data_IF_314087824370
#
_entry.id   IF_314087824370
#
_cell.length_a   1.000
_cell.length_b   1.000
_cell.length_c   1.000
_cell.angle_alpha   90.00
_cell.angle_beta   90.00
_cell.angle_gamma   90.00
#
_symmetry.space_group_name_H-M   'P 1'
#
loop_
_entity.id
_entity.type
_entity.pdbx_description
1 polymer ?
#
# COMPACT_ATOMS: atom_id res chain seq x y z
N UNK A 1 -23.80 14.84 -6.13
CA UNK A 1 -23.58 13.54 -5.51
C UNK A 1 -22.68 12.40 -6.31
N UNK A 2 -21.87 12.32 -7.00
CA UNK A 2 -20.72 11.29 -7.63
C UNK A 2 -21.30 9.60 -7.29
N UNK A 3 -22.21 9.32 -8.30
CA UNK A 3 -22.03 8.00 -8.02
C UNK A 3 -21.29 6.89 -7.84
N UNK A 4 -21.28 5.96 -7.02
CA UNK A 4 -20.31 4.61 -6.74
C UNK A 4 -19.71 4.41 -8.36
N UNK A 5 -21.08 4.17 -9.08
CA UNK A 5 -20.72 2.93 -10.09
C UNK A 5 -19.74 4.10 -11.06
N UNK A 6 -19.58 5.15 -10.98
CA UNK A 6 -18.57 5.58 -11.68
C UNK A 6 -17.22 5.87 -11.25
N UNK A 7 -16.69 5.60 -10.13
CA UNK A 7 -15.55 5.44 -9.65
C UNK A 7 -14.98 3.94 -9.83
N UNK A 8 -15.62 3.01 -10.03
CA UNK A 8 -15.08 1.24 -10.23
C UNK A 8 -15.14 1.51 -11.62
N UNK A 9 -15.60 2.07 -12.58
CA UNK A 9 -15.09 2.44 -14.17
C UNK A 9 -13.70 2.95 -14.27
N UNK A 10 -13.44 4.22 -13.36
CA UNK A 10 -12.38 4.97 -13.43
C UNK A 10 -11.00 3.80 -13.16
N UNK A 11 -11.35 3.29 -11.87
CA UNK A 11 -10.78 2.48 -11.61
C UNK A 11 -10.23 1.45 -12.09
N UNK A 12 -11.05 0.41 -13.02
CA UNK A 12 -10.85 -0.81 -13.37
C UNK A 12 -10.52 -0.38 -15.21
N UNK A 13 -10.87 0.97 -15.28
CA UNK A 13 -10.29 1.42 -16.71
C UNK A 13 -8.43 2.16 -16.42
N UNK A 14 -8.31 2.64 -15.61
CA UNK A 14 -7.26 3.25 -15.03
C UNK A 14 -6.17 1.59 -14.85
N UNK A 15 -6.85 0.84 -13.99
CA UNK A 15 -5.63 -0.82 -13.92
C UNK A 15 -5.71 -1.03 -15.90
N UNK A 16 -6.69 -1.23 -16.29
CA UNK A 16 -6.59 -2.30 -17.89
C UNK A 16 -5.74 -1.42 -18.48
N UNK A 17 -5.33 0.48 -18.48
CA UNK A 17 -4.34 1.24 -18.58
C UNK A 17 -2.77 0.89 -18.22
N UNK A 18 -2.75 0.38 -17.16
CA UNK A 18 -1.57 0.36 -16.89
C UNK A 18 -0.66 -0.90 -17.72
N UNK A 19 -1.25 -1.64 -18.74
CA UNK A 19 -0.50 -2.38 -19.33
C UNK A 19 -0.06 -2.01 -20.27
N UNK A 20 1.46 -1.74 -20.29
CA UNK A 20 2.51 -0.81 -21.09
C UNK A 20 2.06 -1.16 -22.58
N UNK A 21 1.76 -2.33 -22.87
CA UNK A 21 1.20 -2.85 -24.58
C UNK A 21 -0.41 -1.97 -24.59
N UNK A 22 -1.17 -1.67 -23.59
CA UNK A 22 -2.05 -0.90 -23.99
C UNK A 22 -2.12 0.69 -24.40
N UNK A 23 -1.63 1.18 -23.39
CA UNK A 23 -0.66 2.40 -23.54
C UNK A 23 -0.26 2.51 -25.09
N UNK A 24 1.22 1.53 -25.51
CA UNK A 24 1.34 1.76 -26.80
C UNK A 24 0.28 1.32 -27.66
N UNK A 25 -0.63 0.52 -27.90
CA UNK A 25 -1.39 0.56 -28.71
C UNK A 25 -2.17 1.91 -28.96
N UNK A 26 -2.68 2.09 -27.93
CA UNK A 26 -3.09 3.38 -27.86
C UNK A 26 -2.79 4.62 -28.82
N UNK A 27 -1.45 4.74 -28.27
CA UNK A 27 -0.70 5.68 -29.08
C UNK A 27 -0.36 5.38 -30.43
N UNK A 28 0.05 3.79 -30.83
CA UNK A 28 0.29 3.39 -32.35
C UNK A 28 -1.09 3.67 -33.22
N UNK A 29 -2.69 3.89 -33.20
CA UNK A 29 -3.26 3.71 -33.06
C UNK A 29 -3.57 5.54 -33.18
N UNK A 30 -3.63 5.98 -32.76
CA UNK A 30 -3.55 7.51 -33.06
C UNK A 30 -2.87 7.89 -33.57
N UNK A 31 -1.60 7.77 -33.94
CA UNK A 31 -0.16 7.83 -34.88
C UNK A 31 -0.50 7.21 -36.21
N UNK A 32 -1.61 5.82 -36.21
CA UNK A 32 -2.20 5.25 -37.77
C UNK A 32 -3.10 6.40 -38.00
N UNK A 33 -4.16 6.69 -37.36
CA UNK A 33 -5.13 7.60 -37.67
C UNK A 33 -4.35 9.19 -38.31
N UNK A 34 -3.70 9.37 -37.59
CA UNK A 34 -2.92 11.17 -38.15
C UNK A 34 -2.41 10.75 -39.40
N UNK A 35 -1.61 10.03 -39.70
CA UNK A 35 -0.89 9.45 -40.84
C UNK A 35 -1.84 9.25 -41.91
N UNK A 36 -3.40 8.45 -41.56
CA UNK A 36 -4.39 7.94 -42.64
C UNK A 36 -4.86 9.42 -43.31
N UNK A 37 -5.04 10.19 -42.13
CA UNK A 37 -5.50 11.63 -42.75
C UNK A 37 -4.62 12.40 -43.66
N UNK A 38 -3.43 12.97 -42.95
CA UNK A 38 -2.23 13.08 -43.59
C UNK A 38 -2.43 12.81 -45.49
N UNK A 39 -2.43 11.02 -45.86
CA UNK A 39 -2.13 10.49 -46.51
C UNK A 39 -4.07 10.96 -47.75
N UNK A 40 -4.80 11.41 -46.61
CA UNK A 40 -6.10 11.25 -47.40
C UNK A 40 -5.92 12.22 -47.87
N UNK A 41 -5.83 13.65 -47.19
CA UNK A 41 -5.76 15.19 -47.78
C UNK A 41 -4.60 15.44 -48.71
N UNK A 42 -3.45 14.83 -48.71
CA UNK A 42 -1.94 14.56 -49.92
C UNK A 42 -3.04 14.16 -51.07
N UNK A 43 -3.74 13.12 -51.11
CA UNK A 43 -4.46 12.63 -52.10
C UNK A 43 -5.24 13.11 -52.87
N UNK A 44 -6.03 14.50 -52.14
CA UNK A 44 -7.03 15.16 -52.57
C UNK A 44 -6.43 16.65 -52.92
N UNK A 45 -5.19 16.56 -52.79
CA UNK A 45 -4.42 17.79 -53.34
C UNK A 45 -3.79 17.54 -54.47
N UNK A 46 -3.44 16.36 -54.58
CA UNK A 46 -2.45 15.66 -56.11
C UNK A 46 -3.97 15.31 -57.27
N UNK A 47 -5.02 14.72 -57.09
CA UNK A 47 -5.89 14.31 -57.33
C UNK A 47 -7.75 14.57 -57.84
N UNK A 48 -7.34 15.76 -56.72
CA UNK A 48 -8.54 17.21 -57.00
C UNK A 48 -9.10 16.86 -57.72
N UNK A 49 -10.50 17.15 -58.78
CA UNK A 49 -11.01 16.93 -58.99
C UNK A 49 -11.52 18.92 -59.95
N UNK A 50 -11.77 19.25 -60.93
CA UNK A 50 -11.97 20.36 -60.79
C UNK A 50 -12.97 21.62 -60.24
N UNK A 51 -13.69 20.98 -59.46
CA UNK A 51 -14.82 21.14 -58.77
C UNK A 51 -14.25 21.28 -57.77
N UNK A 52 -13.00 20.55 -56.79
CA UNK A 52 -12.71 20.38 -55.94
C UNK A 52 -12.28 22.26 -55.36
N UNK A 53 -13.03 22.89 -54.18
CA UNK A 53 -11.98 23.73 -53.67
C UNK A 53 -10.89 23.84 -52.94
N UNK A 54 -9.84 24.84 -53.07
CA UNK A 54 -8.53 24.72 -52.93
C UNK A 54 -8.76 25.10 -51.23
N UNK A 55 -9.92 25.57 -50.76
CA UNK A 55 -10.09 26.15 -49.25
C UNK A 55 -9.94 24.65 -48.55
N UNK A 56 -10.86 23.82 -48.80
CA UNK A 56 -10.96 22.69 -48.65
C UNK A 56 -9.81 22.24 -48.26
N UNK A 57 -8.49 21.94 -48.70
CA UNK A 57 -7.41 21.54 -48.38
C UNK A 57 -6.84 22.27 -46.92
N UNK A 58 -7.25 23.54 -47.59
CA UNK A 58 -6.09 24.54 -46.30
C UNK A 58 -7.33 24.27 -45.34
N UNK A 59 -8.22 24.42 -45.21
CA UNK A 59 -8.71 23.97 -43.95
C UNK A 59 -8.81 22.61 -42.98
N UNK A 60 -8.42 21.70 -44.56
CA UNK A 60 -8.78 19.83 -43.70
C UNK A 60 -6.79 20.16 -43.36
N UNK A 61 -5.60 20.99 -43.47
CA UNK A 61 -4.96 20.78 -43.06
C UNK A 61 -4.28 21.71 -41.51
N UNK A 62 -5.71 23.32 -41.58
CA UNK A 62 -5.42 23.26 -40.63
C UNK A 62 -6.06 22.64 -39.33
N UNK A 63 -7.40 21.61 -39.68
CA UNK A 63 -8.00 21.17 -38.45
C UNK A 63 -7.34 20.00 -38.31
N UNK A 64 -6.28 18.83 -38.81
CA UNK A 64 -5.23 18.25 -38.69
C UNK A 64 -4.16 18.71 -37.86
N UNK A 65 -3.91 20.33 -37.63
CA UNK A 65 -3.06 20.08 -36.95
C UNK A 65 -3.57 20.79 -35.79
N UNK A 66 -4.79 20.84 -35.48
CA UNK A 66 -4.97 21.40 -34.33
C UNK A 66 -5.74 19.92 -33.28
N UNK A 67 -5.90 19.00 -34.54
CA UNK A 67 -6.30 17.89 -33.62
C UNK A 67 -4.79 17.12 -33.46
N UNK A 68 -4.06 17.34 -34.17
CA UNK A 68 -2.45 16.41 -34.02
C UNK A 68 -2.28 16.70 -32.52
N UNK A 69 -2.68 18.56 -32.10
CA UNK A 69 -1.88 18.77 -30.72
C UNK A 69 -3.28 18.26 -29.64
N UNK A 70 -4.33 18.02 -30.06
CA UNK A 70 -5.22 17.15 -28.91
C UNK A 70 -4.76 15.55 -29.14
N UNK A 71 -4.65 15.01 -29.80
CA UNK A 71 -4.05 14.00 -29.71
C UNK A 71 -2.47 13.83 -28.59
N UNK A 72 -1.52 14.65 -29.18
CA UNK A 72 -0.27 14.56 -28.42
C UNK A 72 -0.88 14.94 -26.88
N UNK A 73 -1.90 15.94 -27.03
CA UNK A 73 -2.35 16.00 -24.94
C UNK A 73 -2.77 14.70 -24.97
N UNK A 74 -3.60 13.65 -25.57
CA UNK A 74 -4.03 12.33 -24.99
C UNK A 74 -3.07 11.40 -24.73
N UNK A 75 -2.04 11.65 -25.81
CA UNK A 75 -0.75 10.50 -25.39
C UNK A 75 -0.25 11.06 -23.99
N UNK A 76 0.25 12.21 -23.54
CA UNK A 76 0.55 12.68 -22.25
C UNK A 76 -0.14 12.41 -21.10
N UNK A 77 -1.08 12.44 -21.38
CA UNK A 77 -2.09 11.97 -20.32
C UNK A 77 -2.24 10.80 -19.70
N UNK A 78 -2.41 9.89 -21.02
CA UNK A 78 -2.32 8.33 -20.93
C UNK A 78 -1.12 7.90 -20.36
N UNK A 79 0.15 8.31 -20.54
CA UNK A 79 1.24 8.14 -20.29
C UNK A 79 1.19 8.64 -18.71
N UNK A 80 0.80 9.91 -18.22
CA UNK A 80 0.67 9.86 -16.96
C UNK A 80 -0.15 9.09 -16.30
N UNK A 81 -1.21 8.73 -16.14
CA UNK A 81 -2.08 7.74 -15.75
C UNK A 81 -1.33 6.33 -15.84
N UNK A 82 -0.77 6.10 -16.78
CA UNK A 82 -0.14 4.82 -16.46
C UNK A 82 1.07 4.39 -15.43
N UNK A 83 1.77 5.84 -15.20
CA UNK A 83 3.07 6.16 -14.52
C UNK A 83 2.12 6.32 -13.17
N UNK A 84 1.08 6.98 -12.67
CA UNK A 84 0.26 6.81 -11.78
C UNK A 84 0.13 5.75 -10.98
N UNK A 85 -0.97 4.78 -11.72
CA UNK A 85 -0.91 3.95 -11.53
C UNK A 85 -0.24 2.44 -10.94
N UNK A 86 1.39 2.48 -11.94
CA UNK A 86 2.52 2.12 -11.38
C UNK A 86 2.90 2.18 -9.74
N UNK A 87 2.86 3.75 -9.45
CA UNK A 87 3.08 4.14 -8.27
C UNK A 87 2.29 4.01 -7.11
N UNK A 88 0.85 3.67 -7.68
CA UNK A 88 0.12 3.03 -6.41
C UNK A 88 -0.06 1.82 -6.27
N UNK A 89 0.32 1.04 -7.40
CA UNK A 89 0.73 -0.50 -6.84
C UNK A 89 2.07 -0.61 -6.38
N UNK A 90 3.05 0.14 -6.49
CA UNK A 90 4.28 -0.10 -5.93
C UNK A 90 4.07 0.28 -3.93
N UNK A 91 2.96 1.31 -4.15
CA UNK A 91 2.78 1.53 -2.66
C UNK A 91 1.40 0.84 -1.99
N UNK A 92 1.01 0.10 -2.89
CA UNK A 92 0.01 -0.97 -1.94
C UNK A 92 1.14 -1.95 -1.49
N UNK A 93 2.04 -2.40 -2.47
CA UNK A 93 3.20 -3.55 -1.81
C UNK A 93 4.13 -3.05 -0.95
N UNK A 94 4.49 -1.77 -0.73
CA UNK A 94 5.34 -1.15 0.41
C UNK A 94 4.34 -1.12 1.32
N UNK A 95 3.26 -0.61 1.48
CA UNK A 95 2.12 -0.60 2.58
C UNK A 95 1.71 -2.45 3.58
N UNK A 96 1.66 -2.92 2.35
CA UNK A 96 1.67 -4.57 2.66
C UNK A 96 3.27 -4.98 3.36
N UNK A 97 3.97 -4.44 3.19
CA UNK A 97 5.14 -4.71 3.87
C UNK A 97 5.40 -3.82 5.13
N UNK A 98 5.33 -2.86 5.01
CA UNK A 98 5.15 -1.98 6.42
C UNK A 98 4.16 -3.09 7.48
N UNK A 99 3.01 -3.02 7.08
CA UNK A 99 1.72 -3.60 7.37
C UNK A 99 2.39 -5.16 8.23
N UNK A 100 3.33 -6.35 7.79
CA UNK A 100 3.67 -6.82 8.28
C UNK A 100 4.74 -6.96 9.37
N UNK A 101 5.63 -5.62 9.02
CA UNK A 101 6.71 -5.36 9.67
C UNK A 101 6.16 -4.88 11.24
N UNK A 102 4.89 -4.25 11.38
CA UNK A 102 3.95 -3.69 12.25
C UNK A 102 3.59 -5.00 13.28
N UNK A 103 2.89 -5.85 12.34
CA UNK A 103 2.52 -7.34 12.76
C UNK A 103 3.56 -8.13 13.89
N UNK A 104 4.81 -8.01 13.30
CA UNK A 104 6.00 -8.54 13.61
C UNK A 104 6.39 -7.92 15.04
N UNK A 105 6.64 -6.19 15.25
CA UNK A 105 7.10 -5.88 16.28
C UNK A 105 6.19 -5.86 17.13
N UNK A 106 4.76 -6.10 16.84
CA UNK A 106 3.37 -6.01 17.50
C UNK A 106 3.46 -7.99 18.48
N UNK A 107 3.72 -8.84 17.60
CA UNK A 107 3.72 -9.83 18.25
C UNK A 107 4.98 -10.08 18.57
N UNK A 108 6.26 -9.44 18.87
CA UNK A 108 7.10 -9.66 19.81
C UNK A 108 7.22 -8.54 20.81
N UNK A 109 6.71 -7.66 20.51
CA UNK A 109 6.11 -7.19 22.00
C UNK A 109 5.02 -7.76 22.79
N UNK A 110 4.33 -7.99 22.36
CA UNK A 110 3.27 -9.57 23.17
C UNK A 110 3.76 -10.64 23.60
N UNK A 111 5.06 -10.91 22.91
CA UNK A 111 5.76 -12.43 23.49
C UNK A 111 6.47 -11.85 24.87
N UNK A 112 7.30 -10.63 24.54
CA UNK A 112 7.87 -10.17 25.48
C UNK A 112 7.15 -9.30 26.51
N UNK A 113 5.97 -9.03 26.86
CA UNK A 113 5.29 -8.70 28.11
C UNK A 113 4.56 -10.29 28.58
N UNK A 114 4.23 -11.30 27.21
CA UNK A 114 3.63 -12.14 28.16
C UNK A 114 5.39 -13.24 29.08
N UNK A 115 6.45 -12.86 28.60
CA UNK A 115 7.71 -13.68 29.16
C UNK A 115 8.18 -12.72 30.26
N UNK A 116 7.85 -11.15 30.56
CA UNK A 116 8.11 -10.67 31.88
C UNK A 116 6.56 -10.74 32.56
N UNK A 117 5.26 -11.11 32.05
CA UNK A 117 4.51 -11.47 33.43
C UNK A 117 4.85 -12.73 34.01
N UNK A 118 5.02 -14.05 33.18
CA UNK A 118 5.24 -15.07 33.52
C UNK A 118 6.82 -14.67 34.94
N UNK A 119 7.48 -13.93 34.66
CA UNK A 119 9.06 -13.87 35.63
C UNK A 119 8.13 -13.08 36.81
N UNK A 120 7.19 -12.19 36.42
CA UNK A 120 6.70 -11.51 37.58
C UNK A 120 5.63 -12.42 38.36
N UNK A 121 5.10 -13.22 37.93
CA UNK A 121 4.24 -14.43 38.57
C UNK A 121 4.98 -15.48 39.33
N UNK A 122 6.12 -15.97 38.84
CA UNK A 122 7.29 -16.76 39.48
C UNK A 122 8.17 -15.94 40.51
N UNK A 123 8.51 -14.53 40.11
CA UNK A 123 9.12 -14.08 41.70
C UNK A 123 8.02 -13.62 43.00
N UNK A 124 7.15 -13.29 42.38
CA UNK A 124 5.60 -13.28 43.57
C UNK A 124 5.54 -14.54 44.48
N UNK A 125 5.47 -15.69 43.89
CA UNK A 125 5.30 -17.04 44.27
C UNK A 125 6.71 -17.35 44.84
N UNK A 126 8.07 -17.16 44.28
CA UNK A 126 9.74 -17.65 44.78
C UNK A 126 8.99 -16.82 46.07
N UNK A 127 8.78 -15.07 46.18
CA UNK A 127 8.90 -14.37 47.56
C UNK A 127 7.94 -14.90 48.47
N UNK A 128 6.55 -15.41 48.09
CA UNK A 128 5.63 -16.06 49.20
C UNK A 128 6.49 -17.17 49.56
N UNK A 129 6.91 -18.06 48.83
CA UNK A 129 7.62 -19.58 49.32
C UNK A 129 8.81 -18.77 50.85
N UNK A 130 9.82 -18.35 50.14
CA UNK A 130 10.43 -17.74 51.11
C UNK A 130 9.99 -17.28 52.61
N UNK A 131 9.04 -16.41 52.47
CA UNK A 131 8.34 -15.82 53.41
C UNK A 131 7.94 -17.25 54.53
N UNK A 132 7.46 -17.71 54.13
CA UNK A 132 6.70 -19.06 54.39
C UNK A 132 7.57 -19.91 54.83
N UNK A 133 9.09 -19.73 54.43
CA UNK A 133 9.90 -20.88 55.40
C UNK A 133 10.66 -19.61 56.32
N UNK A 134 10.86 -18.60 56.42
CA UNK A 134 11.11 -17.26 57.75
C UNK A 134 10.37 -17.34 58.36
N UNK A 135 8.99 -17.44 58.22
CA UNK A 135 7.83 -17.54 59.64
C UNK A 135 7.97 -18.95 60.31
N UNK A 136 8.27 -19.80 59.35
CA UNK A 136 8.47 -21.49 59.95
C UNK A 136 9.49 -21.81 60.67
N UNK A 137 11.12 -20.98 60.04
CA UNK A 137 11.68 -21.10 61.02
C UNK A 137 11.85 -20.25 62.06
N UNK A 138 11.39 -18.92 62.05
CA UNK A 138 11.05 -18.14 63.59
C UNK A 138 10.28 -18.88 64.03
N UNK A 139 9.06 -19.42 64.26
CA UNK A 139 7.82 -20.20 64.82
C UNK A 139 9.26 -21.56 65.65
N UNK A 140 9.86 -21.91 64.73
CA UNK A 140 10.57 -23.47 65.20
C UNK A 140 11.42 -22.72 66.05
N UNK A 141 12.69 -21.36 66.12
CA UNK A 141 13.65 -20.69 66.97
C UNK A 141 12.87 -20.92 68.20
N UNK A 142 11.64 -20.02 68.25
CA UNK A 142 11.00 -19.18 69.14
C UNK A 142 10.33 -20.77 70.22
N UNK A 143 9.57 -21.79 69.71
CA UNK A 143 9.69 -23.34 70.07
C UNK A 143 10.90 -23.69 71.30
N UNK A 144 11.88 -23.84 70.33
CA UNK A 144 13.34 -24.30 70.89
C UNK A 144 13.52 -23.44 72.17
N UNK A 145 13.58 -21.84 71.77
CA UNK A 145 13.69 -20.63 72.65
C UNK A 145 12.99 -21.03 74.07
N UNK A 146 11.65 -21.37 73.87
CA UNK A 146 10.86 -21.48 74.66
C UNK A 146 10.69 -22.51 75.72
N UNK A 147 10.85 -23.97 74.84
CA UNK A 147 11.18 -25.23 75.82
C UNK A 147 12.38 -25.16 76.88
N UNK A 148 13.26 -24.05 76.71
CA UNK A 148 14.65 -23.88 76.80
C UNK A 148 14.20 -23.32 77.96
N UNK A 149 13.75 -22.31 78.14
CA UNK A 149 12.72 -21.72 79.15
C UNK A 149 12.19 -22.08 80.72
N UNK A 150 11.18 -22.69 79.55
CA UNK A 150 10.57 -23.33 80.47
C UNK A 150 11.21 -24.90 81.58
N UNK A 151 12.33 -25.28 80.73
CA UNK A 151 12.81 -26.73 81.36
C UNK A 151 13.88 -25.76 82.28
N UNK A 152 14.35 -24.86 82.93
CA UNK A 152 14.88 -23.76 83.88
C UNK A 152 14.41 -23.19 85.01
N UNK A 153 13.21 -23.47 84.43
CA UNK A 153 11.76 -22.75 85.99
C UNK A 153 11.38 -23.56 86.67
N UNK A 154 11.57 -25.27 86.52
CA UNK A 154 10.93 -26.80 86.89
C UNK A 154 12.46 -27.31 87.83
N UNK A 155 13.17 -26.62 87.73
CA UNK A 155 14.55 -27.17 88.57
C UNK A 155 14.88 -26.22 89.64
#
# INVERSE_FOLDING_TARGET
>A
MQSASSRYWTLDFAHRLTIPSLTSRVEETFDTATQRMERSIAFLADNGGPDMDPEVIILSNHLLAAESITIDAMKLRTAMVARECRMIGANKQLLARLQREMDGLVAEASQSSAAASIRYEQAESNGRIILVIAIIGIVGTLLVTGFSSVRRSTA
#
